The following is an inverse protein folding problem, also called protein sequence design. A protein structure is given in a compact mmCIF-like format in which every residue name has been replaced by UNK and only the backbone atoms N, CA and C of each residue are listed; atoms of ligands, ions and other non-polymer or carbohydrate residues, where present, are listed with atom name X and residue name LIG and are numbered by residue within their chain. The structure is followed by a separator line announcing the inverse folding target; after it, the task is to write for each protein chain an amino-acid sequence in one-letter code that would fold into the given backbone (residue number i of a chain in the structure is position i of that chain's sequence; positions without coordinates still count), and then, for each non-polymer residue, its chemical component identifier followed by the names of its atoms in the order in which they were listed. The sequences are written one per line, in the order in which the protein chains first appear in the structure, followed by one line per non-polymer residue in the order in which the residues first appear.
data_IF_708743924462
#
_entry.id   IF_708743924462
#
_cell.length_a   1.000
_cell.length_b   1.000
_cell.length_c   1.000
_cell.angle_alpha   90.00
_cell.angle_beta   90.00
_cell.angle_gamma   90.00
#
_symmetry.space_group_name_H-M   'P 1'
#
loop_
_entity.id
_entity.type
_entity.pdbx_description
1 polymer ?
#
# COMPACT_ATOMS: atom_id res chain seq x y z
N UNK A 1 -17.83 11.80 25.90
CA UNK A 1 -16.75 10.44 25.72
C UNK A 1 -18.00 9.53 25.01
N UNK A 2 -18.08 9.27 23.52
CA UNK A 2 -18.32 8.30 22.56
C UNK A 2 -17.70 7.04 22.93
N UNK A 3 -19.02 6.19 23.64
CA UNK A 3 -18.21 4.70 23.84
C UNK A 3 -17.92 3.89 22.44
N UNK A 4 -17.72 4.51 21.23
CA UNK A 4 -17.56 4.26 19.95
C UNK A 4 -16.24 2.81 19.95
N UNK A 5 -16.77 1.93 19.47
CA UNK A 5 -15.65 0.64 19.64
C UNK A 5 -15.30 0.73 18.03
N UNK A 6 -14.28 1.18 16.85
CA UNK A 6 -14.34 1.42 15.77
C UNK A 6 -14.28 -0.30 15.26
N UNK A 7 -13.85 -1.26 15.95
CA UNK A 7 -14.06 -2.44 15.76
C UNK A 7 -14.86 -3.31 15.54
N UNK A 8 -16.32 -2.64 16.46
CA UNK A 8 -17.50 -3.16 16.24
C UNK A 8 -18.50 -2.72 15.17
N UNK A 9 -17.92 -1.88 14.84
CA UNK A 9 -18.51 -1.61 13.49
C UNK A 9 -17.63 -1.35 12.19
N UNK A 10 -18.82 -1.90 11.25
CA UNK A 10 -18.12 -1.37 9.55
C UNK A 10 -17.55 -0.32 9.24
N UNK A 11 -16.91 -0.37 8.24
CA UNK A 11 -16.04 1.22 7.56
C UNK A 11 -17.62 2.09 7.49
N UNK A 12 -18.48 1.56 6.77
CA UNK A 12 -19.64 2.21 6.21
C UNK A 12 -20.27 2.75 7.80
N UNK A 13 -20.54 2.24 8.66
CA UNK A 13 -21.31 2.05 9.95
C UNK A 13 -20.59 3.42 10.30
N UNK A 14 -19.22 3.04 10.68
CA UNK A 14 -18.02 4.06 11.31
C UNK A 14 -18.29 5.16 10.91
N UNK A 15 -18.17 5.58 9.59
CA UNK A 15 -18.83 6.69 9.21
C UNK A 15 -19.71 7.60 9.33
N UNK A 16 -20.68 7.26 9.29
CA UNK A 16 -22.03 7.58 9.65
C UNK A 16 -22.02 8.12 11.35
N UNK A 17 -21.33 7.41 12.13
CA UNK A 17 -21.48 7.37 13.84
C UNK A 17 -19.52 9.05 14.16
N UNK A 18 -19.20 8.90 12.98
CA UNK A 18 -18.17 10.05 12.91
C UNK A 18 -18.78 11.20 12.54
N UNK A 19 -19.67 11.23 11.96
CA UNK A 19 -20.12 12.61 11.52
C UNK A 19 -20.34 13.02 12.64
N UNK A 20 -21.33 12.44 13.80
CA UNK A 20 -22.08 12.99 14.68
C UNK A 20 -20.75 13.74 15.97
N UNK A 21 -19.18 13.22 15.47
CA UNK A 21 -18.66 13.65 16.23
C UNK A 21 -17.60 14.39 15.91
N UNK A 22 -18.00 15.91 16.56
CA UNK A 22 -17.09 16.78 16.67
C UNK A 22 -16.26 17.30 17.76
N UNK A 23 -15.47 16.49 18.11
CA UNK A 23 -14.57 16.61 19.38
C UNK A 23 -13.39 16.25 19.02
N UNK A 24 -12.04 16.73 18.84
CA UNK A 24 -10.61 15.83 18.09
C UNK A 24 -10.37 15.24 19.12
N UNK A 25 -10.48 15.21 20.75
CA UNK A 25 -9.70 14.38 21.52
C UNK A 25 -10.32 13.43 21.12
N UNK A 26 -11.76 12.98 21.21
CA UNK A 26 -12.16 11.98 21.15
C UNK A 26 -12.25 11.10 19.31
N UNK A 27 -11.91 11.98 18.60
CA UNK A 27 -11.44 11.48 17.10
C UNK A 27 -9.72 10.26 17.21
N UNK A 28 -9.22 11.38 18.11
CA UNK A 28 -7.23 10.78 18.28
C UNK A 28 -7.72 9.51 19.15
N UNK A 29 -8.61 9.21 20.06
CA UNK A 29 -9.06 7.92 21.03
C UNK A 29 -9.66 6.77 20.05
N UNK A 30 -10.56 7.24 18.96
CA UNK A 30 -10.60 5.69 18.26
C UNK A 30 -9.43 5.91 17.04
N UNK A 31 -8.45 6.74 16.48
CA UNK A 31 -7.51 6.76 16.18
C UNK A 31 -6.70 5.41 16.65
N UNK A 32 -6.38 5.47 17.65
CA UNK A 32 -5.49 5.23 18.33
C UNK A 32 -6.01 3.67 19.00
N UNK A 33 -7.26 3.55 19.57
CA UNK A 33 -8.39 2.28 19.61
C UNK A 33 -8.11 1.52 18.26
N UNK A 34 -8.52 2.16 16.98
CA UNK A 34 -8.32 1.26 15.67
C UNK A 34 -6.79 0.43 15.32
N UNK A 35 -5.78 1.48 15.39
CA UNK A 35 -4.82 1.46 15.60
C UNK A 35 -3.87 -0.29 16.53
N UNK A 36 -4.67 0.27 17.90
CA UNK A 36 -4.05 -0.98 18.51
C UNK A 36 -5.22 -2.24 18.29
N UNK A 37 -6.15 -2.16 17.82
CA UNK A 37 -7.05 -3.12 17.39
C UNK A 37 -7.02 -4.26 16.20
N UNK A 38 -7.78 -3.53 15.11
CA UNK A 38 -7.80 -4.49 13.96
C UNK A 38 -7.02 -3.90 12.97
N UNK A 39 -6.96 -2.72 12.91
CA UNK A 39 -5.77 -1.43 12.03
C UNK A 39 -6.07 -1.79 10.80
N UNK A 40 -7.18 -1.30 10.86
CA UNK A 40 -7.65 -1.28 9.30
C UNK A 40 -7.71 0.27 8.58
N UNK A 41 -7.30 -0.15 7.37
CA UNK A 41 -6.55 1.38 6.76
C UNK A 41 -7.52 2.34 6.16
N UNK A 42 -8.96 1.29 5.94
CA UNK A 42 -10.06 2.06 5.61
C UNK A 42 -10.85 2.86 6.54
N UNK A 43 -10.36 2.08 7.84
CA UNK A 43 -11.31 2.74 9.30
C UNK A 43 -10.63 3.75 9.73
N UNK A 44 -9.67 4.10 10.04
CA UNK A 44 -8.69 5.61 10.56
C UNK A 44 -8.03 6.22 9.23
N UNK A 45 -8.36 6.17 7.70
CA UNK A 45 -8.50 6.83 6.75
C UNK A 45 -9.55 7.51 7.33
N UNK A 46 -11.08 6.98 7.83
CA UNK A 46 -12.42 7.80 7.93
C UNK A 46 -12.11 8.83 9.32
N UNK A 47 -11.92 7.79 10.31
CA UNK A 47 -10.94 9.01 11.04
C UNK A 47 -10.38 10.24 11.17
N UNK A 48 -9.31 9.86 10.35
CA UNK A 48 -8.24 10.78 9.65
C UNK A 48 -9.06 11.97 8.87
N UNK A 49 -9.64 11.55 8.31
CA UNK A 49 -10.74 12.63 7.33
C UNK A 49 -11.50 13.96 8.14
N UNK A 50 -11.99 13.04 9.39
CA UNK A 50 -12.80 13.79 10.03
C UNK A 50 -12.20 14.72 11.27
N UNK A 51 -10.73 14.47 11.37
CA UNK A 51 -10.29 14.68 12.20
C UNK A 51 -9.76 16.21 11.61
N UNK A 52 -9.48 16.25 10.34
CA UNK A 52 -8.74 17.55 9.65
C UNK A 52 -10.26 18.23 9.41
N UNK A 53 -11.30 17.73 9.05
CA UNK A 53 -12.28 18.87 8.83
C UNK A 53 -12.79 19.62 10.50
N UNK A 54 -12.47 19.01 11.53
CA UNK A 54 -12.74 19.50 13.23
C UNK A 54 -11.45 20.18 13.60
N UNK A 55 -10.60 20.22 12.54
CA UNK A 55 -9.24 21.20 13.26
C UNK A 55 -9.47 22.32 12.17
N UNK A 56 -10.01 22.14 11.23
CA UNK A 56 -9.17 23.27 10.22
C UNK A 56 -10.71 24.40 10.38
N UNK A 57 -11.86 23.71 11.76
CA UNK A 57 -13.07 24.45 11.80
C UNK A 57 -12.54 25.58 12.92
N UNK A 58 -11.37 25.75 13.72
CA UNK A 58 -10.61 26.03 14.96
C UNK A 58 -9.64 27.01 14.19
N UNK A 59 -9.13 27.62 13.03
CA UNK A 59 -8.02 28.31 12.46
C UNK A 59 -7.63 28.75 11.65
N UNK A 60 -9.06 30.26 11.44
CA UNK A 60 -8.33 31.08 10.37
C UNK A 60 -7.73 30.59 8.87
N UNK A 61 -8.42 30.94 7.81
CA UNK A 61 -8.10 30.88 6.41
C UNK A 61 -6.67 31.31 6.35
N UNK A 62 -5.68 31.16 6.04
CA UNK A 62 -4.53 31.48 5.24
C UNK A 62 -3.88 30.48 4.07
N UNK A 63 -3.94 30.90 2.78
CA UNK A 63 -3.12 30.34 1.82
C UNK A 63 -2.16 31.01 1.98
N UNK A 64 -1.20 29.89 2.10
CA UNK A 64 0.28 30.23 2.43
C UNK A 64 1.12 29.08 2.26
N UNK A 65 1.55 28.46 0.92
CA UNK A 65 2.92 28.07 1.31
C UNK A 65 4.15 28.13 2.08
N UNK A 66 4.78 27.45 2.35
CA UNK A 66 5.62 27.67 3.69
C UNK A 66 5.97 26.20 4.10
N UNK A 67 7.04 25.33 3.99
CA UNK A 67 8.46 24.49 4.13
C UNK A 67 9.14 25.15 5.56
N UNK A 68 9.33 24.49 6.54
CA UNK A 68 10.36 24.30 7.02
C UNK A 68 11.10 23.85 8.63
N UNK A 69 10.72 23.04 8.87
CA UNK A 69 12.20 22.12 9.55
C UNK A 69 12.16 22.73 10.91
N UNK A 70 12.52 21.63 12.24
CA UNK A 70 13.10 21.76 13.01
C UNK A 70 12.80 20.59 14.12
N UNK A 71 13.46 19.48 14.11
CA UNK A 71 14.57 18.73 15.16
C UNK A 71 14.71 18.38 16.60
N UNK A 72 14.73 17.10 16.70
CA UNK A 72 15.32 16.79 17.95
C UNK A 72 15.11 15.25 18.16
N UNK A 73 16.61 14.51 17.38
CA UNK A 73 16.37 13.31 17.42
C UNK A 73 16.93 12.67 18.79
N UNK A 74 17.14 11.49 18.48
CA UNK A 74 18.27 9.95 19.27
C UNK A 74 17.39 8.58 18.24
N UNK A 75 17.83 8.32 17.85
CA UNK A 75 19.69 7.31 18.14
C UNK A 75 20.14 6.46 17.05
N UNK A 76 21.70 6.50 16.97
CA UNK A 76 22.32 5.69 15.54
C UNK A 76 22.08 4.58 14.96
N UNK A 77 22.36 3.67 13.81
CA UNK A 77 23.01 3.04 13.76
C UNK A 77 22.06 1.86 13.11
N UNK A 78 21.82 1.48 11.86
CA UNK A 78 23.01 0.21 10.96
C UNK A 78 22.46 0.07 9.42
N UNK A 79 23.57 0.78 8.50
CA UNK A 79 24.12 0.69 7.65
C UNK A 79 23.15 -0.46 6.52
N UNK A 80 22.47 -0.05 5.53
CA UNK A 80 22.44 -0.97 4.22
C UNK A 80 22.06 0.00 3.03
N UNK A 81 23.55 0.19 2.25
CA UNK A 81 23.66 0.92 1.01
C UNK A 81 22.49 0.09 -0.38
N UNK A 82 21.82 1.01 -1.02
CA UNK A 82 21.38 1.09 -2.41
C UNK A 82 20.08 1.29 -2.88
N UNK A 83 20.16 2.16 -3.82
CA UNK A 83 20.29 2.70 -5.05
C UNK A 83 19.91 3.54 -5.74
N UNK A 84 20.89 4.81 -6.03
CA UNK A 84 19.79 6.02 -6.52
C UNK A 84 19.70 5.72 -8.02
N UNK A 85 18.10 5.27 -8.53
CA UNK A 85 17.93 5.93 -9.91
C UNK A 85 17.16 7.02 -9.62
N UNK A 86 17.64 8.30 -10.02
CA UNK A 86 17.32 9.46 -10.97
C UNK A 86 16.47 9.17 -12.27
N UNK A 87 15.71 10.04 -12.10
CA UNK A 87 15.00 10.47 -13.68
C UNK A 87 13.47 10.32 -13.94
N UNK A 88 12.89 11.29 -14.26
CA UNK A 88 11.64 11.40 -14.87
C UNK A 88 11.10 12.76 -14.79
N UNK A 89 11.14 13.87 -15.13
CA UNK A 89 10.23 15.13 -15.33
C UNK A 89 8.81 15.13 -14.61
N UNK A 90 8.29 15.75 -13.77
CA UNK A 90 6.96 16.37 -13.85
C UNK A 90 6.29 16.36 -14.94
N UNK A 91 5.23 15.54 -15.26
CA UNK A 91 3.95 15.64 -15.65
C UNK A 91 2.88 15.16 -14.85
N UNK A 92 2.70 16.39 -14.12
CA UNK A 92 1.21 16.17 -12.85
C UNK A 92 0.14 15.18 -13.77
N UNK A 93 -0.34 14.52 -12.77
CA UNK A 93 -1.72 13.33 -12.82
C UNK A 93 -1.25 12.15 -12.91
N UNK A 94 -0.60 11.36 -12.91
CA UNK A 94 -0.31 10.33 -12.99
C UNK A 94 0.01 9.51 -11.85
N UNK A 95 -0.41 8.63 -11.16
CA UNK A 95 0.35 7.62 -10.53
C UNK A 95 1.24 7.02 -10.39
N UNK A 96 2.29 7.12 -9.38
CA UNK A 96 3.98 6.82 -9.20
C UNK A 96 3.93 5.20 -9.18
N UNK A 97 5.41 4.78 -9.09
CA UNK A 97 5.06 3.19 -9.26
C UNK A 97 5.31 2.54 -8.12
N UNK A 98 5.54 3.62 -7.10
CA UNK A 98 5.97 3.73 -5.87
C UNK A 98 3.94 3.21 -5.14
N UNK A 99 3.15 4.09 -5.73
CA UNK A 99 1.46 4.06 -5.59
C UNK A 99 1.27 2.92 -5.95
N UNK A 100 1.41 2.48 -7.55
CA UNK A 100 0.88 1.31 -8.19
C UNK A 100 1.70 -0.10 -7.19
N UNK A 101 2.98 0.17 -6.56
CA UNK A 101 3.36 -1.01 -5.77
C UNK A 101 2.55 -1.08 -4.82
N UNK A 102 2.41 -0.05 -3.52
CA UNK A 102 1.29 -0.11 -2.50
C UNK A 102 -0.13 -0.58 -2.80
N UNK A 103 -0.47 -0.26 -3.91
CA UNK A 103 -2.09 -0.66 -4.80
C UNK A 103 -1.59 -2.23 -4.34
N UNK A 104 -0.69 -2.55 -5.13
CA UNK A 104 -0.70 -3.78 -5.32
C UNK A 104 -0.47 -5.09 -4.19
N UNK A 105 0.01 -4.56 -3.69
CA UNK A 105 0.38 -5.26 -2.14
C UNK A 105 -0.20 -5.17 -0.95
N UNK A 106 -1.40 -4.21 -1.14
CA UNK A 106 -2.67 -3.79 -0.36
C UNK A 106 -4.11 -5.10 -1.16
N UNK A 107 -4.00 -4.62 -2.22
CA UNK A 107 -5.34 -5.46 -3.33
C UNK A 107 -4.99 -7.04 -3.37
N UNK A 108 -3.83 -7.49 -3.87
CA UNK A 108 -3.55 -8.49 -4.48
C UNK A 108 -4.00 -10.07 -3.93
N UNK A 109 -3.81 -9.53 -2.87
CA UNK A 109 -3.91 -11.07 -1.61
C UNK A 109 -5.64 -11.01 -1.76
N UNK A 110 -6.25 -10.32 -1.45
CA UNK A 110 -7.98 -10.07 -1.35
C UNK A 110 -8.61 -10.52 -2.73
N UNK A 111 -7.97 -9.85 -3.45
CA UNK A 111 -8.48 -10.35 -5.41
C UNK A 111 -8.26 -11.57 -5.80
N UNK A 112 -7.21 -12.28 -5.48
CA UNK A 112 -6.74 -13.80 -5.72
C UNK A 112 -7.27 -14.82 -4.07
N UNK A 113 -7.61 -14.40 -3.41
CA UNK A 113 -7.85 -15.20 -2.12
C UNK A 113 -6.90 -15.69 -1.79
N UNK A 114 -5.62 -15.53 -1.59
CA UNK A 114 -4.34 -16.11 -1.47
C UNK A 114 -3.19 -14.96 -1.17
N UNK A 115 -2.50 -15.53 0.10
CA UNK A 115 -1.05 -14.58 0.50
C UNK A 115 -0.23 -14.62 -0.95
N UNK A 116 -0.23 -12.74 -0.32
CA UNK A 116 0.58 -12.58 -1.53
C UNK A 116 2.71 -13.03 -0.79
N UNK A 117 3.28 -13.41 -1.86
CA UNK A 117 4.76 -13.78 -1.50
C UNK A 117 5.37 -12.07 -2.00
N UNK A 118 4.95 -11.41 -2.85
CA UNK A 118 6.26 -10.69 -3.14
C UNK A 118 5.90 -9.96 -4.37
N UNK A 119 6.21 -9.00 -4.67
CA UNK A 119 5.82 -8.63 -6.61
C UNK A 119 7.46 -8.32 -6.92
N UNK A 120 7.41 -9.36 -8.14
CA UNK A 120 8.68 -9.27 -8.98
C UNK A 120 9.02 -8.41 -10.19
N UNK A 121 8.25 -7.59 -10.94
CA UNK A 121 8.05 -6.79 -11.50
C UNK A 121 7.04 -5.75 -11.72
N UNK A 122 7.12 -4.18 -11.83
CA UNK A 122 6.09 -3.56 -12.30
C UNK A 122 7.12 -2.30 -13.30
N UNK A 123 6.01 -2.61 -14.26
CA UNK A 123 6.11 -1.52 -15.49
C UNK A 123 5.27 -0.83 -16.04
N UNK A 124 5.15 0.43 -16.58
CA UNK A 124 4.38 1.17 -17.15
C UNK A 124 4.28 0.85 -18.72
N UNK A 125 3.13 0.76 -19.42
CA UNK A 125 2.46 0.27 -20.39
C UNK A 125 1.71 1.29 -21.27
N UNK A 126 1.85 0.86 -22.22
CA UNK A 126 0.63 2.46 -22.62
C UNK A 126 -0.81 2.21 -22.49
N UNK A 127 -1.55 0.86 -21.91
CA UNK A 127 -3.05 0.94 -21.68
C UNK A 127 -2.90 1.22 -20.17
N UNK A 128 -1.49 2.00 -19.36
CA UNK A 128 -1.33 1.70 -17.55
C UNK A 128 -0.24 1.14 -17.11
N UNK A 129 -0.47 0.40 -15.76
CA UNK A 129 0.33 -0.18 -15.18
C UNK A 129 0.55 -2.01 -15.48
N UNK A 130 0.99 -2.57 -15.48
CA UNK A 130 1.21 -4.37 -14.88
C UNK A 130 2.32 -4.58 -14.19
N UNK A 131 1.64 -5.17 -13.31
CA UNK A 131 2.77 -5.70 -12.00
C UNK A 131 2.67 -7.66 -12.07
N UNK A 132 4.09 -8.26 -11.99
CA UNK A 132 4.22 -9.19 -11.98
C UNK A 132 4.21 -9.73 -10.28
N UNK A 133 3.37 -10.55 -9.73
CA UNK A 133 3.55 -10.95 -8.57
C UNK A 133 3.65 -12.19 -8.00
N UNK A 134 4.13 -12.79 -6.71
CA UNK A 134 4.43 -14.32 -6.18
C UNK A 134 3.44 -14.50 -5.70
N UNK A 135 2.52 -15.21 -5.37
CA UNK A 135 1.32 -15.78 -5.11
C UNK A 135 1.75 -17.50 -3.99
N UNK A 136 1.32 -17.50 -3.00
CA UNK A 136 1.58 -18.87 -2.52
C UNK A 136 -0.03 -19.54 -2.50
N UNK A 137 0.26 -20.22 -3.53
CA UNK A 137 -1.23 -21.23 -3.96
C UNK A 137 -1.20 -22.26 -3.35
N UNK A 138 -0.07 -22.91 -2.49
CA UNK A 138 -0.22 -24.10 -1.17
C UNK A 138 1.71 -24.14 -0.68
N UNK A 139 1.24 -23.75 0.57
CA UNK A 139 2.18 -24.45 1.78
C UNK A 139 2.72 -25.94 2.17
N UNK A 140 3.60 -25.40 2.14
CA UNK A 140 4.87 -26.81 2.16
C UNK A 140 5.35 -27.05 3.65
N UNK A 141 5.79 -28.16 3.70
CA UNK A 141 6.57 -28.44 5.08
C UNK A 141 7.95 -29.25 4.58
N UNK A 142 9.13 -28.50 4.42
CA UNK A 142 9.76 -26.65 5.10
C UNK A 142 9.31 -26.16 4.12
N UNK A 143 8.91 -24.94 4.34
CA UNK A 143 8.27 -23.70 3.53
C UNK A 143 9.16 -23.72 2.10
N UNK A 144 10.45 -23.42 2.22
CA UNK A 144 10.98 -23.63 1.32
C UNK A 144 10.55 -24.09 0.07
N UNK A 145 9.57 -25.24 0.28
CA UNK A 145 8.81 -26.47 -0.77
C UNK A 145 7.32 -25.38 -1.05
N UNK A 146 7.27 -24.54 -1.05
CA UNK A 146 6.07 -23.84 -1.03
C UNK A 146 5.47 -23.72 -2.66
N UNK A 147 4.46 -23.73 -2.60
CA UNK A 147 4.00 -23.94 -4.51
C UNK A 147 4.04 -22.12 -4.64
N UNK A 148 4.68 -21.66 -5.58
CA UNK A 148 4.22 -20.37 -5.90
C UNK A 148 3.19 -19.88 -6.99
N UNK A 149 2.38 -19.29 -7.15
CA UNK A 149 1.94 -18.55 -8.97
C UNK A 149 2.61 -17.40 -9.23
N UNK A 150 2.81 -17.43 -10.27
CA UNK A 150 3.51 -16.57 -10.94
C UNK A 150 2.09 -15.56 -11.56
N UNK A 151 1.45 -14.41 -10.79
CA UNK A 151 0.62 -13.86 -11.52
C UNK A 151 0.88 -12.30 -12.26
N UNK A 152 0.23 -11.95 -13.51
CA UNK A 152 0.24 -10.71 -13.96
C UNK A 152 -0.93 -9.77 -13.41
N UNK A 153 -0.99 -8.67 -12.58
CA UNK A 153 -1.72 -7.81 -12.91
C UNK A 153 -2.22 -6.85 -13.70
N UNK A 154 -2.59 -6.53 -14.53
CA UNK A 154 -3.30 -5.62 -15.26
C UNK A 154 -4.62 -4.48 -13.89
N UNK A 155 -3.16 -2.92 -14.28
CA UNK A 155 -3.92 -1.91 -13.82
C UNK A 155 -3.99 -0.33 -14.79
N UNK A 156 -5.23 0.23 -14.14
CA UNK A 156 -5.35 1.79 -15.16
C UNK A 156 -4.45 2.45 -14.85
N UNK A 157 -4.11 3.80 -15.86
CA UNK A 157 -3.27 4.72 -14.99
C UNK A 157 -3.46 5.66 -13.81
N UNK A 158 -4.60 5.28 -13.04
CA UNK A 158 -5.20 5.22 -11.33
C UNK A 158 -4.46 4.48 -10.59
N UNK A 159 -4.32 2.92 -10.84
CA UNK A 159 -3.71 1.73 -9.83
C UNK A 159 -5.35 0.92 -9.80
N UNK A 160 -6.06 1.02 -10.33
CA UNK A 160 -7.08 0.38 -9.73
C UNK A 160 -6.64 -0.85 -10.86
N UNK A 161 -6.67 -2.06 -10.50
CA UNK A 161 -6.33 -3.54 -10.88
C UNK A 161 -8.00 -3.88 -11.66
N UNK A 162 -7.45 -4.07 -12.89
CA UNK A 162 -8.32 -4.08 -14.55
C UNK A 162 -8.50 -5.56 -14.50
N UNK A 163 -7.48 -6.10 -14.02
CA UNK A 163 -7.35 -7.41 -14.91
C UNK A 163 -6.42 -8.14 -13.96
N UNK A 164 -6.57 -9.36 -14.46
CA UNK A 164 -4.98 -10.58 -13.51
C UNK A 164 -5.08 -12.08 -13.92
N UNK A 165 -4.14 -12.42 -14.17
CA UNK A 165 -4.28 -13.96 -14.88
C UNK A 165 -3.21 -14.58 -14.44
N UNK A 166 -2.99 -15.93 -14.10
CA UNK A 166 -1.87 -16.45 -13.70
C UNK A 166 -1.00 -17.23 -14.81
N UNK A 167 0.35 -16.61 -14.96
CA UNK A 167 1.25 -17.19 -15.72
C UNK A 167 1.80 -18.90 -15.27
N UNK A 168 2.36 -18.61 -14.53
CA UNK A 168 2.97 -19.82 -14.14
C UNK A 168 2.67 -20.13 -12.89
N UNK A 169 3.03 -21.89 -12.68
CA UNK A 169 3.58 -21.95 -11.26
C UNK A 169 4.70 -22.71 -10.79
N UNK A 170 5.03 -22.79 -9.98
CA UNK A 170 6.99 -23.44 -9.61
C UNK A 170 6.38 -23.80 -8.35
N UNK A 171 7.62 -24.65 -7.51
CA UNK A 171 8.24 -24.49 -6.54
C UNK A 171 9.34 -23.40 -5.96
N UNK A 172 9.05 -23.04 -4.73
CA UNK A 172 9.98 -21.70 -4.14
C UNK A 172 11.50 -22.24 -4.47
N UNK A 173 11.97 -23.97 -4.28
CA UNK A 173 13.29 -24.42 -4.23
C UNK A 173 13.84 -24.44 -5.84
N UNK A 174 12.69 -24.54 -7.05
CA UNK A 174 12.73 -24.47 -8.44
C UNK A 174 13.20 -22.93 -9.21
N UNK A 175 14.16 -22.37 -8.27
CA UNK A 175 14.49 -20.64 -9.17
C UNK A 175 15.23 -21.83 -10.37
N UNK A 176 15.21 -21.34 -11.22
CA UNK A 176 15.49 -21.21 -12.67
C UNK A 176 16.46 -20.37 -12.53
N UNK A 177 17.91 -20.18 -12.47
CA UNK A 177 19.04 -19.19 -12.82
C UNK A 177 18.24 -18.06 -13.71
N UNK A 178 18.33 -16.64 -13.28
CA UNK A 178 17.98 -15.63 -14.09
C UNK A 178 18.97 -16.00 -15.81
N UNK A 179 17.71 -16.27 -16.30
CA UNK A 179 18.40 -16.31 -17.85
C UNK A 179 19.32 -15.15 -18.12
N UNK A 180 20.69 -15.21 -17.91
CA UNK A 180 21.81 -14.10 -18.26
C UNK A 180 21.19 -14.03 -20.19
N UNK A 181 21.29 -12.60 -19.92
CA UNK A 181 20.57 -12.52 -21.50
C UNK A 181 21.54 -12.37 -22.63
N UNK A 182 21.64 -13.10 -23.41
CA UNK A 182 22.60 -13.56 -24.67
C UNK A 182 23.34 -12.47 -25.04
N UNK A 183 24.62 -12.50 -24.52
CA UNK A 183 25.55 -11.32 -24.68
C UNK A 183 25.71 -11.42 -26.45
N UNK A 184 25.09 -10.59 -26.88
CA UNK A 184 25.40 -10.18 -28.43
C UNK A 184 26.54 -10.70 -28.92
N UNK A 185 26.51 -11.81 -29.57
CA UNK A 185 27.57 -12.56 -30.45
C UNK A 185 27.33 -11.60 -32.10
N UNK A 186 27.83 -10.94 -32.53
CA UNK A 186 28.62 -11.02 -33.77
C UNK A 186 28.80 -9.13 -34.49
#
# INVERSE_FOLDING_TARGET
MADLDPGEHTIDELRDELDDIDDPETLEELREAETDGEDRAGAKEAIDERLDTVTDDDGNGDDGDGSESGDDGSDEDEESEGDENTGGEQDGDTVGIVDIRDHVQQNASDLIGRPLDGIVEIERNDDGWRALTEIIERRSVPDTQDILGRYALELDDAGHITGYRRLERYRRGDTKRDEEAPAGGR
#
